data_IF_911207250838
#
_entry.id   IF_911207250838
#
_cell.length_a   1.000
_cell.length_b   1.000
_cell.length_c   1.000
_cell.angle_alpha   90.00
_cell.angle_beta   90.00
_cell.angle_gamma   90.00
#
_symmetry.space_group_name_H-M   'P 1'
#
loop_
_entity.id
_entity.type
_entity.pdbx_description
1 polymer ?
#
# COMPACT_ATOMS: atom_id res chain seq x y z
N UNK A 1 -1.08 15.53 -41.41
CA UNK A 1 -0.63 16.69 -40.39
C UNK A 1 -1.72 15.61 -39.63
N UNK A 2 -2.03 14.70 -38.43
CA UNK A 2 -2.38 14.12 -37.89
C UNK A 2 -2.03 14.92 -36.11
N UNK A 3 -3.64 15.09 -35.93
CA UNK A 3 -3.78 16.41 -35.26
C UNK A 3 -3.92 15.23 -33.55
N UNK A 4 -3.18 15.47 -32.95
CA UNK A 4 -2.74 14.45 -31.39
C UNK A 4 -3.79 14.78 -30.19
N UNK A 5 -4.51 14.37 -30.27
CA UNK A 5 -5.60 14.37 -29.11
C UNK A 5 -5.05 14.48 -28.10
N UNK A 6 -4.58 15.09 -26.89
CA UNK A 6 -3.72 14.84 -26.02
C UNK A 6 -5.16 15.24 -25.14
N UNK A 7 -5.68 13.69 -25.06
CA UNK A 7 -6.57 13.65 -23.30
C UNK A 7 -5.90 13.80 -22.18
N UNK A 8 -6.45 14.97 -21.97
CA UNK A 8 -6.06 15.28 -20.40
C UNK A 8 -6.64 14.72 -19.80
N UNK A 9 -6.89 13.51 -18.99
CA UNK A 9 -7.52 12.49 -18.37
C UNK A 9 -7.47 12.74 -16.91
N UNK A 10 -8.92 13.95 -16.84
CA UNK A 10 -8.46 14.52 -15.26
C UNK A 10 -9.43 13.32 -14.56
N UNK A 11 -8.14 12.70 -13.60
CA UNK A 11 -8.78 11.97 -12.89
C UNK A 11 -10.28 12.15 -11.48
N UNK A 12 -11.26 12.94 -12.62
CA UNK A 12 -12.65 13.13 -11.56
C UNK A 12 -12.62 11.90 -10.73
N UNK A 13 -12.60 11.92 -9.59
CA UNK A 13 -12.58 11.18 -8.40
C UNK A 13 -14.47 10.81 -8.16
N UNK A 14 -14.18 9.63 -9.31
CA UNK A 14 -16.08 9.45 -9.37
C UNK A 14 -16.51 9.33 -7.81
N UNK A 15 -17.59 9.37 -7.49
CA UNK A 15 -17.55 9.64 -5.99
C UNK A 15 -18.30 8.34 -5.37
N UNK A 16 -18.77 7.74 -6.37
CA UNK A 16 -19.68 6.25 -6.39
C UNK A 16 -18.10 5.36 -6.59
N UNK A 17 -16.97 5.65 -6.64
CA UNK A 17 -16.15 4.43 -6.53
C UNK A 17 -15.15 3.84 -5.08
N UNK A 18 -16.15 3.05 -4.45
CA UNK A 18 -15.90 2.08 -3.08
C UNK A 18 -14.36 2.36 -3.08
N UNK A 19 -13.91 3.43 -1.64
CA UNK A 19 -12.98 3.39 -1.04
C UNK A 19 -12.30 1.99 0.00
N UNK A 20 -11.45 1.19 -0.67
CA UNK A 20 -11.18 0.17 0.38
C UNK A 20 -10.12 0.49 1.53
N UNK A 21 -10.49 0.35 2.86
CA UNK A 21 -9.48 1.15 3.86
C UNK A 21 -8.22 0.03 3.74
N UNK A 22 -6.90 -0.09 3.54
CA UNK A 22 -6.33 -1.28 3.76
C UNK A 22 -5.88 -1.54 5.27
N UNK A 23 -5.39 -0.91 6.36
CA UNK A 23 -5.15 -0.22 7.21
C UNK A 23 -6.13 -0.09 8.43
N UNK A 24 -6.27 -0.88 9.47
CA UNK A 24 -7.59 -0.60 10.21
C UNK A 24 -7.16 -1.39 11.47
N UNK A 25 -7.54 -0.95 12.56
CA UNK A 25 -7.54 -1.57 13.58
C UNK A 25 -6.36 -0.91 14.89
N UNK A 26 -5.99 0.30 14.13
CA UNK A 26 -4.33 0.31 14.99
C UNK A 26 -4.42 1.75 14.52
N UNK A 27 -3.22 2.45 15.16
CA UNK A 27 -2.75 3.64 14.71
C UNK A 27 -1.61 3.21 13.37
N UNK A 28 -2.16 4.28 12.13
CA UNK A 28 -1.07 3.86 11.27
C UNK A 28 -1.20 4.81 10.52
N UNK A 29 0.22 5.70 10.53
CA UNK A 29 1.13 7.00 9.29
C UNK A 29 1.78 6.38 8.01
N UNK A 30 2.09 7.62 7.15
CA UNK A 30 3.42 7.53 6.67
C UNK A 30 3.18 6.18 5.64
N UNK A 31 1.89 6.20 4.74
CA UNK A 31 1.65 5.71 3.67
C UNK A 31 2.54 5.69 2.40
N UNK A 32 2.82 4.44 2.00
CA UNK A 32 3.02 4.73 0.85
C UNK A 32 2.97 3.50 -0.28
N UNK A 33 2.74 3.57 -1.29
CA UNK A 33 2.04 3.00 -2.45
C UNK A 33 2.87 2.45 -3.70
N UNK A 34 3.17 1.44 -4.00
CA UNK A 34 4.22 1.11 -5.34
C UNK A 34 3.20 0.23 -6.13
N UNK A 35 3.42 -0.02 -7.57
CA UNK A 35 3.01 -0.59 -8.62
C UNK A 35 4.26 -1.30 -9.13
N UNK A 36 4.18 -3.25 -9.57
CA UNK A 36 5.28 -3.62 -9.91
C UNK A 36 4.34 -3.90 -11.00
N UNK A 37 4.67 -3.13 -12.33
CA UNK A 37 3.81 -3.36 -13.70
C UNK A 37 3.46 -4.58 -14.37
N UNK A 38 4.99 -5.99 -14.17
CA UNK A 38 4.99 -6.86 -14.47
C UNK A 38 3.97 -8.28 -13.97
N UNK A 39 4.00 -7.53 -12.62
CA UNK A 39 3.11 -8.70 -11.74
C UNK A 39 1.96 -8.20 -11.09
N UNK A 40 1.53 -6.84 -12.23
CA UNK A 40 0.08 -6.05 -12.11
C UNK A 40 -0.05 -6.52 -10.96
N UNK A 41 1.07 -5.88 -9.54
CA UNK A 41 0.68 -5.70 -8.38
C UNK A 41 1.01 -4.90 -7.78
N UNK A 42 0.71 -3.96 -6.40
CA UNK A 42 0.15 -3.19 -5.49
C UNK A 42 0.99 -3.77 -4.56
N UNK A 43 2.01 -2.95 -3.72
CA UNK A 43 2.85 -2.99 -2.17
C UNK A 43 1.96 -1.88 -1.62
N UNK A 44 0.67 -1.99 -0.77
CA UNK A 44 0.89 -0.50 -0.24
C UNK A 44 1.74 -0.64 1.58
N UNK A 45 2.23 0.65 1.91
CA UNK A 45 3.22 0.24 3.35
C UNK A 45 2.21 1.20 4.27
N UNK A 46 2.53 0.99 5.52
CA UNK A 46 2.16 2.00 6.18
C UNK A 46 3.50 1.65 7.40
N UNK A 47 3.32 2.61 8.32
CA UNK A 47 4.03 2.90 9.88
C UNK A 47 2.67 2.80 10.37
N UNK A 48 3.23 1.02 11.89
CA UNK A 48 2.24 0.96 12.83
C UNK A 48 2.98 1.82 13.63
N UNK A 49 1.63 2.14 14.87
CA UNK A 49 2.37 2.84 16.17
C UNK A 49 1.70 2.71 17.17
N UNK A 50 1.81 2.87 18.22
CA UNK A 50 1.14 3.02 19.46
C UNK A 50 0.06 4.48 19.69
N UNK A 51 1.19 5.28 19.59
CA UNK A 51 -0.13 6.84 18.96
C UNK A 51 0.77 7.58 17.96
N UNK A 52 -0.33 8.95 17.93
CA UNK A 52 -0.20 9.39 16.78
C UNK A 52 1.11 9.69 16.61
N UNK A 53 1.99 10.37 17.07
CA UNK A 53 3.39 10.65 17.61
C UNK A 53 4.33 9.81 16.87
N UNK A 54 5.56 10.65 16.29
CA UNK A 54 6.02 10.66 15.10
C UNK A 54 7.64 9.57 16.24
N UNK A 55 7.67 9.60 17.19
CA UNK A 55 8.59 8.86 17.68
C UNK A 55 7.86 7.37 18.69
N UNK A 56 6.64 7.43 18.41
CA UNK A 56 6.04 5.77 18.39
C UNK A 56 5.75 4.91 17.39
N UNK A 57 6.53 4.80 16.21
CA UNK A 57 6.57 4.28 15.82
C UNK A 57 7.20 2.63 15.58
N UNK A 58 6.66 1.93 15.45
CA UNK A 58 6.65 0.04 16.31
C UNK A 58 7.47 -0.86 15.43
N UNK A 59 6.74 -0.45 13.69
CA UNK A 59 6.89 -1.70 12.59
C UNK A 59 6.17 -1.18 11.40
N UNK A 60 7.27 -1.41 10.55
CA UNK A 60 6.79 -0.84 8.77
C UNK A 60 5.99 -2.54 8.65
N UNK A 61 4.62 -2.25 7.99
CA UNK A 61 3.65 -3.46 7.55
C UNK A 61 3.66 -3.20 6.02
N UNK A 62 3.18 -4.09 5.44
CA UNK A 62 2.85 -3.87 4.51
C UNK A 62 1.44 -5.27 3.66
N UNK A 63 0.72 -4.39 2.74
CA UNK A 63 -0.36 -5.01 2.26
C UNK A 63 0.14 -5.62 0.81
N UNK A 64 -0.33 -6.42 0.02
CA UNK A 64 0.02 -7.12 -1.11
C UNK A 64 -1.36 -6.64 -2.03
N UNK A 65 -1.74 -6.34 -3.28
CA UNK A 65 -3.10 -6.45 -3.95
C UNK A 65 -2.54 -6.60 -4.85
N UNK A 66 -3.69 -7.64 -6.09
CA UNK A 66 -2.98 -8.25 -7.24
C UNK A 66 -4.25 -7.34 -8.29
N UNK A 67 -4.02 -7.15 -9.35
CA UNK A 67 -5.36 -6.81 -10.25
C UNK A 67 -5.80 -8.10 -11.08
N UNK A 68 -7.26 -8.53 -10.40
CA UNK A 68 -8.22 -9.17 -11.38
C UNK A 68 -9.58 -8.74 -11.72
N UNK A 69 -9.64 -9.02 -13.19
CA UNK A 69 -10.90 -8.65 -13.43
C UNK A 69 -11.13 -6.84 -13.16
N UNK A 70 -10.76 -6.43 -13.17
CA UNK A 70 -10.52 -4.32 -13.05
C UNK A 70 -10.71 -4.39 -11.63
N UNK A 71 -10.73 -5.07 -10.42
CA UNK A 71 -10.43 -5.03 -8.95
C UNK A 71 -8.87 -5.34 -8.47
N UNK A 72 -8.83 -4.72 -7.29
CA UNK A 72 -7.78 -5.05 -6.77
C UNK A 72 -7.88 -6.04 -5.31
N UNK A 73 -7.63 -6.91 -5.38
CA UNK A 73 -7.86 -8.19 -4.23
C UNK A 73 -6.70 -8.09 -3.18
N UNK A 74 -6.64 -7.44 -2.22
CA UNK A 74 -5.75 -7.15 -1.11
C UNK A 74 -6.03 -8.47 -0.18
N UNK A 75 -4.34 -8.92 0.00
CA UNK A 75 -4.32 -9.97 0.59
C UNK A 75 -4.07 -9.85 2.38
N UNK A 76 -3.63 -10.33 3.22
CA UNK A 76 -3.97 -10.08 4.77
C UNK A 76 -2.43 -9.19 4.88
N UNK A 77 -2.35 -8.52 6.00
CA UNK A 77 -1.47 -7.59 6.38
C UNK A 77 -0.06 -8.41 6.67
N UNK A 78 1.11 -8.15 6.67
CA UNK A 78 2.55 -8.51 7.18
C UNK A 78 3.41 -7.24 7.67
N UNK A 79 3.40 -8.08 8.88
CA UNK A 79 4.89 -7.06 9.83
C UNK A 79 6.17 -7.67 8.71
N UNK A 80 7.08 -6.03 8.68
CA UNK A 80 8.34 -6.23 7.70
C UNK A 80 9.73 -6.21 8.46
N UNK A 81 9.00 -6.71 9.73
CA UNK A 81 10.39 -6.73 10.88
C UNK A 81 11.51 -7.57 10.18
N UNK A 82 12.99 -7.15 10.71
CA UNK A 82 14.20 -8.02 10.40
C UNK A 82 14.22 -9.02 10.70
N UNK A 83 14.09 -9.76 10.37
CA UNK A 83 14.68 -11.62 10.60
C UNK A 83 16.02 -11.71 10.49
N UNK A 84 16.59 -10.85 11.42
CA UNK A 84 18.26 -10.57 12.03
C UNK A 84 17.65 -10.78 13.39
N UNK A 85 17.91 -11.73 14.64
CA UNK A 85 19.23 -12.24 14.41
C UNK A 85 18.61 -13.47 15.54
N UNK A 86 17.82 -14.62 15.07
CA UNK A 86 18.21 -16.22 15.39
C UNK A 86 18.72 -16.84 15.31
N UNK A 87 19.66 -16.77 14.35
CA UNK A 87 20.45 -18.21 13.61
C UNK A 87 21.89 -17.42 13.98
N UNK A 88 22.34 -16.78 14.85
CA UNK A 88 23.46 -16.41 15.28
C UNK A 88 23.23 -15.50 16.66
N UNK A 89 23.44 -16.32 17.67
CA UNK A 89 23.74 -16.73 19.05
C UNK A 89 24.60 -17.95 18.99
N UNK A 90 26.05 -17.75 19.72
CA UNK A 90 26.62 -18.95 20.05
C UNK A 90 25.85 -19.66 21.04
#
# INVERSE_FOLDING_TARGET
>A
MGNRTSSNSSYTLNPASPKTPLFTNAIYRIPSLIYIKDDKTFLAFAEKRTSPADVDATVLVMRRGTKQNGAIQWFLLRSLQQQVWRDIAP
#
